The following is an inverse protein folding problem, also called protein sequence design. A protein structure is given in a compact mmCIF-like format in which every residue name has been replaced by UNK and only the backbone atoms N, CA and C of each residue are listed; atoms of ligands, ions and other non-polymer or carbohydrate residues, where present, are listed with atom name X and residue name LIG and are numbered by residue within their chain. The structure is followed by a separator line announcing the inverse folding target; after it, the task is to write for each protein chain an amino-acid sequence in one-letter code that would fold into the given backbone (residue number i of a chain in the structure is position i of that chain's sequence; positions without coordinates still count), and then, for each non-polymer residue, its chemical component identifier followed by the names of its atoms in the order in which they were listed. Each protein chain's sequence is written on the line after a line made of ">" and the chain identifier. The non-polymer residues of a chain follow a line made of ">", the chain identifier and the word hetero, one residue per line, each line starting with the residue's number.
data_IF_949746671790
#
_entry.id   IF_949746671790
#
_cell.length_a   1.000
_cell.length_b   1.000
_cell.length_c   1.000
_cell.angle_alpha   90.00
_cell.angle_beta   90.00
_cell.angle_gamma   90.00
#
_symmetry.space_group_name_H-M   'P 1'
#
loop_
_entity.id
_entity.type
_entity.pdbx_description
1 polymer ?
#
# COMPACT_ATOMS: atom_id res chain seq x y z
N UNK A 1 12.88 32.15 54.39
CA UNK A 1 11.42 32.91 54.24
C UNK A 1 10.94 31.43 54.07
N UNK A 2 10.24 30.68 54.40
CA UNK A 2 9.34 30.53 55.27
C UNK A 2 8.10 30.25 54.36
N UNK A 3 7.14 29.63 54.53
CA UNK A 3 7.04 28.15 54.77
C UNK A 3 5.58 27.56 55.11
N UNK A 4 5.66 26.03 55.17
CA UNK A 4 4.80 24.74 55.16
C UNK A 4 3.10 25.12 54.89
N UNK A 5 2.29 23.78 54.88
CA UNK A 5 1.70 22.80 55.79
C UNK A 5 0.63 22.20 54.72
N UNK A 6 0.97 21.13 54.21
CA UNK A 6 0.85 19.69 54.72
C UNK A 6 -0.62 19.20 55.06
N UNK A 7 -0.67 17.64 55.10
CA UNK A 7 -1.69 16.62 55.52
C UNK A 7 -3.20 16.22 54.28
N UNK A 8 -3.21 15.12 53.68
CA UNK A 8 -3.51 13.85 54.47
C UNK A 8 -4.93 13.53 54.32
N UNK A 9 -4.61 12.16 54.05
CA UNK A 9 -5.76 10.68 54.30
C UNK A 9 -5.88 9.90 52.86
N UNK A 10 -6.02 9.05 53.02
CA UNK A 10 -5.87 7.70 53.37
C UNK A 10 -6.98 6.89 53.84
N UNK A 11 -7.61 5.95 53.16
CA UNK A 11 -8.53 4.90 53.57
C UNK A 11 -8.75 3.97 51.98
N UNK A 12 -8.19 2.86 52.08
CA UNK A 12 -8.77 1.27 52.30
C UNK A 12 -9.60 0.69 51.81
N UNK A 13 -9.52 -0.48 51.79
CA UNK A 13 -10.82 -1.97 51.65
C UNK A 13 -10.24 -2.32 50.36
N UNK A 14 -9.99 -3.68 50.27
CA UNK A 14 -10.14 -4.88 50.47
C UNK A 14 -10.72 -5.42 49.82
N UNK A 15 -10.60 -6.70 49.27
CA UNK A 15 -11.26 -8.10 48.34
C UNK A 15 -12.97 -8.34 49.25
N UNK A 16 -13.02 -8.88 47.89
CA UNK A 16 -14.39 -10.11 47.28
C UNK A 16 -14.35 -11.18 46.27
N UNK A 17 -13.52 -12.09 46.65
CA UNK A 17 -13.97 -13.12 45.55
C UNK A 17 -15.64 -13.91 45.37
N UNK A 18 -15.95 -13.78 44.60
CA UNK A 18 -16.87 -14.88 44.50
C UNK A 18 -17.36 -15.75 42.73
N UNK A 19 -16.52 -16.41 42.36
CA UNK A 19 -17.00 -17.17 41.33
C UNK A 19 -18.72 -17.70 41.53
N UNK A 20 -19.17 -17.84 40.12
CA UNK A 20 -20.22 -18.66 39.31
C UNK A 20 -20.21 -18.72 38.16
N UNK A 21 -19.64 -19.99 37.91
CA UNK A 21 -19.42 -21.24 36.72
C UNK A 21 -21.42 -20.90 36.16
N UNK A 22 -21.08 -21.07 34.86
CA UNK A 22 -22.04 -21.39 34.09
C UNK A 22 -21.96 -21.46 32.57
N UNK A 23 -21.97 -23.18 32.14
CA UNK A 23 -21.35 -23.43 31.17
C UNK A 23 -22.55 -22.92 30.24
N UNK A 24 -22.30 -23.13 28.79
CA UNK A 24 -23.24 -23.26 27.60
C UNK A 24 -23.46 -22.40 26.99
N UNK A 25 -22.91 -21.81 25.58
CA UNK A 25 -23.68 -21.95 24.37
C UNK A 25 -22.81 -21.23 23.35
N UNK A 26 -22.52 -21.72 22.39
CA UNK A 26 -21.88 -21.37 21.05
C UNK A 26 -22.53 -20.56 20.92
N UNK A 27 -22.03 -19.68 20.10
CA UNK A 27 -21.87 -19.25 18.72
C UNK A 27 -21.67 -17.36 18.94
N UNK A 28 -20.32 -16.89 19.11
CA UNK A 28 -19.70 -15.42 18.54
C UNK A 28 -18.93 -15.53 17.25
N UNK A 29 -20.03 -15.09 16.38
CA UNK A 29 -19.43 -14.73 14.83
C UNK A 29 -18.31 -14.19 14.52
N UNK A 30 -16.93 -15.31 14.27
CA UNK A 30 -15.97 -14.48 13.38
C UNK A 30 -16.79 -13.87 12.07
N UNK A 31 -16.79 -12.68 12.03
CA UNK A 31 -16.26 -12.43 10.33
C UNK A 31 -15.62 -13.04 9.92
N UNK A 32 -15.92 -14.07 8.90
CA UNK A 32 -14.90 -14.79 8.30
C UNK A 32 -15.29 -13.64 7.08
N UNK A 33 -14.18 -13.03 6.60
CA UNK A 33 -13.57 -12.39 5.46
C UNK A 33 -14.03 -12.96 4.39
N UNK A 34 -14.97 -12.26 3.83
CA UNK A 34 -16.14 -13.04 3.02
C UNK A 34 -15.16 -11.90 1.52
N UNK A 35 -14.30 -12.81 1.17
CA UNK A 35 -13.18 -12.30 0.08
C UNK A 35 -14.13 -12.61 -1.36
N UNK A 36 -15.29 -13.48 -0.97
CA UNK A 36 -16.19 -14.03 -2.18
C UNK A 36 -17.15 -12.97 -2.49
N UNK A 37 -17.57 -11.89 -1.72
CA UNK A 37 -18.69 -11.15 -2.39
C UNK A 37 -18.01 -9.39 -2.60
N UNK A 38 -17.06 -8.82 -2.75
CA UNK A 38 -15.73 -8.10 -3.83
C UNK A 38 -16.00 -8.11 -4.94
N UNK A 39 -16.12 -9.64 -5.38
CA UNK A 39 -15.54 -9.66 -6.91
C UNK A 39 -16.93 -9.85 -7.45
N UNK A 40 -17.84 -9.85 -6.95
CA UNK A 40 -19.11 -9.99 -7.44
C UNK A 40 -19.79 -8.74 -8.20
N UNK A 41 -19.30 -7.31 -7.90
CA UNK A 41 -19.33 -5.60 -8.04
C UNK A 41 -19.10 -5.76 -9.13
N UNK A 42 -17.51 -6.14 -10.16
CA UNK A 42 -16.79 -5.90 -11.26
C UNK A 42 -17.22 -6.07 -12.37
N UNK A 43 -17.31 -5.27 -13.57
CA UNK A 43 -17.83 -5.54 -14.54
C UNK A 43 -16.98 -6.67 -14.97
N UNK A 44 -17.82 -7.90 -15.70
CA UNK A 44 -17.13 -9.46 -16.76
C UNK A 44 -16.48 -9.32 -17.19
N UNK A 45 -16.02 -7.56 -17.85
CA UNK A 45 -14.73 -7.39 -18.89
C UNK A 45 -13.47 -7.40 -17.51
N UNK A 46 -13.32 -6.69 -16.27
CA UNK A 46 -12.66 -6.55 -15.77
C UNK A 46 -12.19 -8.10 -14.73
N UNK A 47 -13.50 -8.11 -14.60
CA UNK A 47 -12.69 -10.14 -13.80
C UNK A 47 -12.44 -10.67 -14.55
N UNK A 48 -12.25 -10.75 -15.75
CA UNK A 48 -11.92 -11.54 -16.69
C UNK A 48 -10.24 -10.96 -16.97
N UNK A 49 -10.27 -9.66 -17.21
CA UNK A 49 -8.60 -8.90 -16.68
C UNK A 49 -7.88 -8.99 -15.72
N UNK A 50 -8.37 -9.36 -14.50
CA UNK A 50 -8.09 -9.71 -13.36
C UNK A 50 -7.37 -11.25 -13.46
N UNK A 51 -8.02 -11.92 -13.84
CA UNK A 51 -7.48 -13.50 -14.47
C UNK A 51 -6.32 -13.21 -15.43
N UNK A 52 -6.28 -12.53 -16.16
CA UNK A 52 -5.24 -12.47 -17.38
C UNK A 52 -3.91 -11.74 -16.81
N UNK A 53 -4.44 -10.90 -15.93
CA UNK A 53 -3.24 -9.94 -15.36
C UNK A 53 -2.40 -10.62 -13.71
N UNK A 54 -3.23 -12.35 -13.25
CA UNK A 54 -2.66 -13.06 -12.58
C UNK A 54 -1.70 -13.56 -13.28
N UNK A 55 -2.40 -14.66 -14.20
CA UNK A 55 -1.36 -15.47 -15.12
C UNK A 55 -0.27 -14.72 -15.50
N UNK A 56 -0.33 -13.50 -15.97
CA UNK A 56 0.73 -12.48 -17.35
C UNK A 56 2.09 -12.77 -15.68
N UNK A 57 1.47 -11.83 -14.02
CA UNK A 57 2.61 -11.81 -13.36
C UNK A 57 3.17 -13.18 -12.74
N UNK A 58 2.64 -14.12 -12.40
CA UNK A 58 2.36 -15.71 -12.46
C UNK A 58 3.78 -15.99 -13.05
N UNK A 59 3.66 -15.50 -14.43
CA UNK A 59 4.21 -16.22 -15.86
C UNK A 59 5.96 -16.25 -15.54
N UNK A 60 6.83 -16.84 -15.80
CA UNK A 60 7.90 -17.18 -15.68
C UNK A 60 8.89 -16.70 -17.38
N UNK A 61 7.97 -16.60 -18.07
CA UNK A 61 8.31 -15.55 -19.55
C UNK A 61 8.40 -14.51 -19.32
N UNK A 62 9.10 -13.89 -20.83
CA UNK A 62 8.88 -12.74 -21.38
C UNK A 62 7.51 -12.36 -21.52
N UNK A 63 7.30 -11.01 -21.63
CA UNK A 63 5.94 -10.86 -21.06
C UNK A 63 6.19 -9.48 -23.16
N UNK A 64 5.17 -10.14 -23.81
CA UNK A 64 5.08 -9.71 -24.71
C UNK A 64 3.74 -8.65 -24.87
N UNK A 65 3.84 -7.72 -26.29
CA UNK A 65 2.94 -6.74 -26.58
C UNK A 65 1.25 -7.59 -25.63
N UNK A 66 0.58 -8.76 -26.02
CA UNK A 66 -0.58 -9.20 -25.54
C UNK A 66 -0.36 -9.07 -23.94
N UNK A 67 0.53 -10.19 -23.45
CA UNK A 67 0.72 -9.77 -21.97
C UNK A 67 0.69 -8.14 -21.73
N UNK A 68 1.48 -7.12 -21.96
CA UNK A 68 1.34 -5.79 -21.98
C UNK A 68 -0.04 -4.90 -21.65
N UNK A 69 -0.82 -5.57 -22.95
CA UNK A 69 -1.79 -4.94 -23.24
C UNK A 69 -3.10 -5.06 -22.34
N UNK A 70 -3.22 -6.45 -21.80
CA UNK A 70 -4.29 -6.64 -20.21
C UNK A 70 -4.32 -5.24 -19.38
N UNK A 71 -2.95 -4.97 -18.87
CA UNK A 71 -3.01 -3.42 -18.12
C UNK A 71 -3.78 -2.74 -18.37
N UNK A 72 -4.25 -2.48 -20.15
CA UNK A 72 -5.06 -1.29 -20.18
C UNK A 72 -6.41 -1.52 -19.36
N UNK A 73 -6.92 -2.00 -19.11
CA UNK A 73 -8.07 -2.45 -18.05
C UNK A 73 -7.95 -1.50 -17.15
N UNK A 74 -6.62 -1.20 -16.47
CA UNK A 74 -6.74 0.11 -15.40
C UNK A 74 -7.64 1.08 -15.66
N UNK A 75 -7.31 1.30 -16.90
CA UNK A 75 -7.87 2.96 -17.58
C UNK A 75 -9.20 2.66 -17.73
N UNK A 76 -9.97 1.91 -17.64
CA UNK A 76 -11.39 1.48 -17.59
C UNK A 76 -11.94 1.39 -16.73
N UNK A 77 -11.25 1.28 -15.24
CA UNK A 77 -11.70 1.41 -13.87
C UNK A 77 -11.76 2.73 -13.47
N UNK A 78 -13.06 2.66 -12.72
CA UNK A 78 -13.31 3.23 -11.64
C UNK A 78 -12.19 3.52 -10.26
N UNK A 79 -11.90 4.84 -9.47
CA UNK A 79 -11.02 4.85 -8.22
C UNK A 79 -11.23 3.57 -7.45
N UNK A 80 -12.76 3.43 -7.04
CA UNK A 80 -12.94 1.62 -6.58
C UNK A 80 -12.20 0.88 -7.16
N UNK A 81 -12.62 0.60 -8.23
CA UNK A 81 -12.52 -0.71 -8.97
C UNK A 81 -10.83 -0.91 -9.00
N UNK A 82 -9.96 0.14 -9.54
CA UNK A 82 -8.77 0.15 -9.70
C UNK A 82 -7.88 -0.48 -8.25
N UNK A 83 -8.45 -0.07 -7.23
CA UNK A 83 -8.65 -0.75 -5.65
C UNK A 83 -8.82 -2.00 -5.24
N UNK A 84 -9.93 -2.15 -5.96
CA UNK A 84 -10.19 -3.81 -5.96
C UNK A 84 -9.37 -4.53 -6.80
N UNK A 85 -8.92 -4.32 -8.09
CA UNK A 85 -8.42 -4.92 -8.61
C UNK A 85 -6.96 -5.10 -8.42
N UNK A 86 -6.59 -4.28 -7.63
CA UNK A 86 -5.22 -4.49 -7.10
C UNK A 86 -4.83 -4.86 -5.69
N UNK A 87 -5.91 -5.37 -5.12
CA UNK A 87 -6.40 -6.13 -4.14
C UNK A 87 -6.38 -7.68 -4.58
N UNK A 88 -7.23 -7.64 -5.06
CA UNK A 88 -7.80 -8.83 -6.02
C UNK A 88 -6.54 -9.93 -6.82
N UNK A 89 -5.07 -9.24 -7.21
CA UNK A 89 -3.90 -9.08 -8.08
C UNK A 89 -3.01 -9.26 -6.80
N UNK A 90 -3.06 -9.11 -5.48
CA UNK A 90 -2.03 -9.01 -4.21
C UNK A 90 -0.93 -8.23 -4.32
N UNK A 91 -1.36 -7.20 -5.09
CA UNK A 91 0.31 -6.23 -5.46
C UNK A 91 0.87 -5.75 -4.41
N UNK A 92 -0.19 -5.54 -3.31
CA UNK A 92 1.07 -5.02 -2.02
C UNK A 92 1.69 -6.54 -1.43
N UNK A 93 1.54 -8.03 -1.85
CA UNK A 93 2.22 -8.72 -1.25
C UNK A 93 3.17 -9.29 -2.70
N UNK A 94 3.08 -8.96 -3.58
CA UNK A 94 3.78 -9.24 -4.55
C UNK A 94 5.44 -9.26 -4.82
N UNK A 95 5.96 -10.57 -5.42
CA UNK A 95 7.18 -10.33 -4.99
C UNK A 95 7.82 -9.70 -6.14
N UNK A 96 8.91 -9.07 -5.33
CA UNK A 96 9.47 -7.73 -5.60
C UNK A 96 10.51 -8.27 -6.98
N UNK A 97 10.57 -9.02 -7.08
CA UNK A 97 11.53 -9.39 -8.19
C UNK A 97 11.19 -9.31 -9.94
N UNK A 98 9.22 -9.28 -9.76
CA UNK A 98 8.52 -8.84 -10.84
C UNK A 98 8.14 -7.52 -10.68
N UNK A 99 7.91 -6.85 -9.71
CA UNK A 99 8.06 -5.03 -9.95
C UNK A 99 8.86 -4.56 -10.97
N UNK A 100 10.02 -4.44 -11.41
CA UNK A 100 10.65 -3.61 -12.36
C UNK A 100 9.98 -4.49 -13.89
N UNK A 101 9.66 -4.98 -14.15
CA UNK A 101 8.62 -5.99 -15.48
C UNK A 101 7.29 -5.46 -15.34
N UNK A 102 7.06 -5.59 -14.04
CA UNK A 102 5.09 -4.81 -14.26
C UNK A 102 5.18 -2.98 -14.51
N UNK A 103 6.20 -3.04 -13.59
CA UNK A 103 6.17 -0.73 -14.01
C UNK A 103 6.75 -0.78 -14.87
N UNK A 104 7.74 -1.31 -15.93
CA UNK A 104 7.80 -1.35 -17.62
C UNK A 104 6.56 -1.18 -18.33
N UNK A 105 5.83 -2.29 -18.09
CA UNK A 105 4.76 -2.59 -18.85
C UNK A 105 3.79 -1.60 -19.06
N UNK A 106 3.41 -1.37 -17.38
CA UNK A 106 2.45 0.06 -17.10
C UNK A 106 2.90 1.11 -17.60
N UNK A 107 4.30 1.53 -17.86
CA UNK A 107 4.68 2.96 -17.89
C UNK A 107 4.68 2.62 -19.84
N UNK A 108 4.44 1.70 -20.81
CA UNK A 108 4.74 1.43 -22.13
C UNK A 108 3.69 2.80 -22.46
N UNK A 109 4.35 3.69 -23.53
CA UNK A 109 3.67 4.44 -24.06
C UNK A 109 2.24 4.39 -24.60
N UNK A 110 1.46 3.19 -24.87
CA UNK A 110 0.31 3.01 -24.68
C UNK A 110 -0.33 3.01 -23.50
N UNK A 111 0.08 3.11 -22.43
CA UNK A 111 -1.03 3.20 -21.01
C UNK A 111 -0.46 4.26 -20.46
N UNK A 112 -1.15 5.42 -20.97
CA UNK A 112 -1.00 6.68 -19.85
C UNK A 112 -2.71 6.85 -18.82
N UNK A 113 -1.91 6.78 -17.42
CA UNK A 113 -2.69 6.11 -16.35
C UNK A 113 -2.96 7.64 -15.89
N UNK A 114 -4.43 7.91 -15.88
CA UNK A 114 -4.66 9.20 -15.16
C UNK A 114 -4.07 9.22 -13.69
N UNK A 115 -4.08 9.95 -13.13
CA UNK A 115 -3.67 11.08 -11.93
C UNK A 115 -4.50 9.81 -10.66
N UNK A 116 -5.60 9.61 -10.82
CA UNK A 116 -5.87 9.02 -9.85
C UNK A 116 -5.65 7.44 -9.73
N UNK A 117 -5.77 6.78 -11.20
CA UNK A 117 -5.54 5.59 -11.32
C UNK A 117 -4.16 5.80 -10.64
N UNK A 118 -2.95 6.03 -11.16
CA UNK A 118 -1.35 5.86 -11.09
C UNK A 118 -1.65 6.45 -9.52
N UNK A 119 -2.05 7.06 -8.61
CA UNK A 119 -2.09 6.88 -7.37
C UNK A 119 -2.39 6.24 -6.95
N UNK A 120 -3.74 5.30 -6.93
CA UNK A 120 -4.38 4.35 -6.62
C UNK A 120 -3.41 3.18 -6.26
N UNK A 121 -3.11 2.63 -7.94
CA UNK A 121 -2.31 1.52 -8.30
C UNK A 121 -0.84 1.85 -7.99
N UNK A 122 0.07 3.22 -7.61
CA UNK A 122 1.21 2.93 -7.00
C UNK A 122 1.08 2.78 -5.31
N UNK A 123 0.16 3.02 -5.29
CA UNK A 123 0.17 3.54 -3.14
C UNK A 123 -0.15 1.82 -3.06
N UNK A 124 -1.02 0.89 -3.83
CA UNK A 124 -1.26 -0.22 -3.80
C UNK A 124 -0.23 -1.67 -3.93
N UNK A 125 0.65 -0.88 -4.46
CA UNK A 125 2.07 -1.46 -4.92
C UNK A 125 3.05 -1.71 -4.09
N UNK A 126 3.80 -0.13 -3.83
CA UNK A 126 4.52 0.54 -3.04
C UNK A 126 4.29 0.25 -1.70
N UNK A 127 3.26 1.00 -1.05
CA UNK A 127 3.30 1.73 0.16
C UNK A 127 3.45 0.91 1.44
N UNK A 128 3.03 -0.61 1.43
CA UNK A 128 2.63 -1.46 2.48
C UNK A 128 4.74 -2.29 2.59
N UNK A 129 5.31 -1.91 1.05
CA UNK A 129 6.49 -2.40 0.90
C UNK A 129 7.53 -1.64 1.45
N UNK A 130 7.41 -0.42 1.11
CA UNK A 130 7.91 1.00 1.71
C UNK A 130 7.71 0.89 3.18
N UNK A 131 6.55 1.27 3.87
CA UNK A 131 6.30 0.83 5.27
C UNK A 131 7.38 -0.11 6.31
N UNK A 132 7.01 -1.37 5.32
CA UNK A 132 7.17 -2.62 5.97
C UNK A 132 9.42 -2.97 5.79
N UNK A 133 9.72 -1.67 5.55
CA UNK A 133 11.55 -1.89 5.37
C UNK A 133 12.13 -1.88 6.30
N UNK A 134 12.78 -2.95 7.27
CA UNK A 134 13.30 -3.09 8.07
C UNK A 134 15.18 -2.90 7.68
N UNK A 135 15.71 -3.12 6.90
CA UNK A 135 16.70 -3.26 6.16
C UNK A 135 16.67 -2.45 4.44
N UNK A 136 17.26 -1.85 4.37
CA UNK A 136 17.62 -0.92 2.57
C UNK A 136 17.29 -2.01 1.73
N UNK A 137 15.82 -0.87 0.83
CA UNK A 137 14.85 -1.38 -0.16
C UNK A 137 15.76 -2.08 -1.07
N UNK A 138 14.79 -3.38 -1.44
CA UNK A 138 15.92 -4.23 -2.51
C UNK A 138 16.30 -3.21 -3.95
N UNK A 139 16.84 -3.91 -4.43
CA UNK A 139 17.35 -3.10 -5.93
C UNK A 139 15.61 -3.02 -6.82
N UNK A 140 15.07 -4.08 -6.63
CA UNK A 140 14.00 -4.16 -7.34
C UNK A 140 13.03 -3.33 -7.07
N UNK A 141 12.72 -3.42 -6.19
CA UNK A 141 11.69 -2.25 -5.19
C UNK A 141 12.59 -1.13 -5.53
N UNK A 142 14.29 -0.46 -5.70
CA UNK A 142 14.50 0.67 -5.75
C UNK A 142 14.56 1.30 -7.28
N UNK A 143 14.30 0.27 -8.28
CA UNK A 143 14.35 0.44 -10.03
C UNK A 143 12.28 0.32 -10.05
N UNK A 144 11.76 0.02 -9.47
CA UNK A 144 10.22 0.08 -9.64
C UNK A 144 9.79 1.43 -9.09
N UNK A 145 10.41 1.51 -7.82
CA UNK A 145 10.14 3.56 -7.50
C UNK A 145 10.50 4.30 -8.16
N UNK A 146 12.06 4.32 -8.43
CA UNK A 146 12.53 5.48 -9.23
C UNK A 146 12.20 5.46 -10.81
N UNK A 147 11.67 4.27 -11.36
CA UNK A 147 10.89 4.24 -12.58
C UNK A 147 9.30 5.04 -12.69
N UNK A 148 8.29 4.96 -11.64
CA UNK A 148 7.34 5.57 -11.36
C UNK A 148 7.77 6.37 -10.80
N UNK A 149 8.28 7.54 -9.66
CA UNK A 149 8.75 8.45 -9.69
C UNK A 149 8.84 9.03 -10.85
N UNK A 150 9.83 8.89 -11.45
CA UNK A 150 9.77 9.87 -12.70
C UNK A 150 9.13 9.79 -13.68
N UNK A 151 8.00 8.73 -14.17
CA UNK A 151 7.07 9.10 -14.82
C UNK A 151 5.60 9.87 -14.27
N UNK A 152 5.67 9.15 -12.63
CA UNK A 152 4.26 9.95 -12.19
C UNK A 152 4.23 10.73 -10.71
N UNK A 153 5.53 11.74 -10.75
CA UNK A 153 6.10 12.39 -9.48
C UNK A 153 5.10 12.79 -8.66
N UNK A 154 3.27 13.42 -9.00
CA UNK A 154 2.70 13.63 -8.25
C UNK A 154 1.83 12.84 -7.62
N UNK A 155 1.58 11.73 -8.30
CA UNK A 155 1.04 10.16 -7.93
C UNK A 155 2.24 9.65 -6.89
N UNK A 156 3.27 9.64 -7.09
CA UNK A 156 4.54 9.56 -5.98
C UNK A 156 4.21 10.19 -4.63
N UNK A 157 4.27 11.48 -5.02
CA UNK A 157 4.29 12.39 -3.81
C UNK A 157 3.27 11.81 -2.69
N UNK A 158 2.71 11.64 -3.39
CA UNK A 158 0.59 11.25 -2.48
C UNK A 158 0.46 10.07 -2.25
N UNK A 159 1.32 8.85 -2.78
CA UNK A 159 0.73 7.40 -3.00
C UNK A 159 1.95 6.93 -1.57
N UNK A 160 3.26 7.24 -2.14
CA UNK A 160 4.50 7.20 -1.11
C UNK A 160 4.87 8.58 -0.20
N UNK A 161 5.32 9.25 -0.85
CA UNK A 161 6.40 10.07 0.14
C UNK A 161 5.34 10.75 1.28
N UNK A 162 4.34 10.97 0.98
CA UNK A 162 3.35 11.82 2.42
C UNK A 162 2.84 11.20 3.45
N UNK A 163 2.49 9.89 2.72
CA UNK A 163 1.92 8.42 3.51
C UNK A 163 3.38 8.44 4.66
N UNK A 164 4.41 8.07 3.51
CA UNK A 164 5.54 7.37 4.54
C UNK A 164 6.40 8.63 5.81
N UNK A 165 6.12 9.81 5.25
CA UNK A 165 6.16 10.97 6.07
C UNK A 165 5.57 11.54 7.70
N UNK A 166 4.68 11.05 7.24
CA UNK A 166 3.47 11.15 8.18
C UNK A 166 3.40 9.70 9.12
N UNK A 167 4.09 8.55 9.08
CA UNK A 167 4.33 7.58 9.90
C UNK A 167 5.48 8.61 11.12
N UNK A 168 4.97 7.72 12.17
CA UNK A 168 5.70 8.26 13.08
C UNK A 168 6.84 7.29 13.31
N UNK A 169 7.29 6.33 12.63
CA UNK A 169 8.76 5.35 13.12
C UNK A 169 9.12 5.48 11.63
N UNK A 170 9.27 6.76 10.83
CA UNK A 170 10.92 6.98 9.63
C UNK A 170 11.51 6.11 10.20
N UNK A 171 12.34 5.11 9.71
CA UNK A 171 13.69 4.48 9.98
C UNK A 171 14.67 5.23 9.36
N UNK A 172 15.87 4.78 8.90
CA UNK A 172 16.80 5.19 8.17
C UNK A 172 16.53 4.55 6.60
N UNK A 173 15.94 3.20 6.35
CA UNK A 173 15.66 2.66 5.38
C UNK A 173 14.87 3.06 4.44
N UNK A 174 13.69 4.03 5.47
CA UNK A 174 12.75 4.67 4.50
C UNK A 174 13.52 5.91 4.25
N UNK A 175 14.34 7.11 4.72
CA UNK A 175 14.90 8.04 4.60
C UNK A 175 15.58 7.55 3.45
N UNK A 176 16.70 6.77 3.53
CA UNK A 176 17.51 6.69 2.31
C UNK A 176 16.52 6.14 0.84
N UNK A 177 15.96 5.19 0.87
CA UNK A 177 14.71 5.74 -0.27
C UNK A 177 14.53 6.93 -0.58
N UNK A 178 13.44 7.68 0.29
CA UNK A 178 12.95 8.81 0.11
C UNK A 178 13.67 9.80 -0.53
N UNK A 179 15.28 9.58 0.06
CA UNK A 179 16.25 10.98 -0.85
C UNK A 179 16.75 10.31 -1.84
N UNK A 180 17.04 9.04 -1.81
CA UNK A 180 17.36 8.80 -3.21
C UNK A 180 15.73 9.36 -4.07
N UNK A 181 14.81 9.35 -4.47
CA UNK A 181 14.06 8.85 -5.04
C UNK A 181 13.81 10.91 -5.24
N UNK A 182 13.85 11.17 -4.01
CA UNK A 182 13.99 12.84 -4.45
C UNK A 182 14.87 13.19 -5.57
N UNK A 183 16.04 13.05 -4.65
CA UNK A 183 17.36 13.26 -5.84
C UNK A 183 17.24 13.01 -6.91
N UNK A 184 17.14 12.01 -7.35
CA UNK A 184 16.91 11.23 -8.96
C UNK A 184 15.50 11.83 -9.71
N UNK A 185 14.36 11.74 -8.93
CA UNK A 185 12.99 11.70 -9.99
C UNK A 185 12.29 12.82 -9.50
N UNK A 186 12.76 13.76 -8.54
CA UNK A 186 11.63 14.44 -8.32
C UNK A 186 12.32 16.50 -8.64
N UNK A 187 12.17 16.72 -9.67
CA UNK A 187 12.62 18.78 -9.93
C UNK A 187 11.84 19.40 -9.03
N UNK A 188 12.72 20.55 -8.83
CA UNK A 188 12.48 21.03 -7.94
C UNK A 188 10.91 21.84 -7.43
N UNK A 189 10.60 21.48 -8.66
CA UNK A 189 8.69 22.19 -8.94
C UNK A 189 8.54 20.73 -7.74
N UNK A 190 8.76 19.68 -7.96
CA UNK A 190 7.58 18.75 -7.46
C UNK A 190 8.08 18.38 -5.68
N UNK A 191 9.13 19.21 -5.59
CA UNK A 191 10.17 18.99 -4.24
C UNK A 191 8.74 20.17 -3.39
N UNK A 192 8.50 20.91 -3.72
CA UNK A 192 7.63 22.16 -2.90
C UNK A 192 6.38 21.22 -2.63
N UNK A 193 5.78 19.97 -3.59
CA UNK A 193 4.65 19.48 -2.90
C UNK A 193 4.82 18.41 -2.01
N UNK A 194 6.20 17.89 -1.45
CA UNK A 194 6.70 17.10 -0.60
C UNK A 194 6.17 18.05 0.69
N UNK A 195 7.04 19.53 0.52
CA UNK A 195 7.24 20.08 2.04
C UNK A 195 5.73 21.21 2.01
N UNK A 196 4.59 20.94 1.58
CA UNK A 196 3.59 21.75 1.82
C UNK A 196 2.84 21.21 2.86
#
# INVERSE_FOLDING_TARGET
>A
MECIDAAEQSVKGELSESLVASEGTDKNIHPATDSGSQYSFLPQHIKNSVLQIKEVLESETDWDQSSIDVFKVLNECDPVQVEMLCNLLSLPDLNEQVLPKLCSSILAPSHDLSYVTATKFIKSLLLKKVLSLSEPASRCLVTAATSLCGCYPRPMCQAVFLPVLEEKNIGNPHSELLNRLIENCLDSHYRLLVLQ
#
